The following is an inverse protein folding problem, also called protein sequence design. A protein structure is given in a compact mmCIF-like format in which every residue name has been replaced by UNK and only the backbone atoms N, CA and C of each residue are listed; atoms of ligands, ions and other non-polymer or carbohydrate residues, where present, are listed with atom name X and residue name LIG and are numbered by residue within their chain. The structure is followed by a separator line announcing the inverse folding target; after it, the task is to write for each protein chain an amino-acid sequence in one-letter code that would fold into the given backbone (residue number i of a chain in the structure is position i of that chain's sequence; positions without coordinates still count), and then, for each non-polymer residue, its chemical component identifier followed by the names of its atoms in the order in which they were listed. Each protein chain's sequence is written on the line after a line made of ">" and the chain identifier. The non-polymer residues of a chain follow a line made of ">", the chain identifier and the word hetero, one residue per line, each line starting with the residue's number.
data_IF_195407015839
#
_entry.id   IF_195407015839
#
_cell.length_a   1.000
_cell.length_b   1.000
_cell.length_c   1.000
_cell.angle_alpha   90.00
_cell.angle_beta   90.00
_cell.angle_gamma   90.00
#
_symmetry.space_group_name_H-M   'P 1'
#
loop_
_entity.id
_entity.type
_entity.pdbx_description
1 polymer ?
#
# COMPACT_ATOMS: atom_id res chain seq x y z
N UNK A 1 -18.60 -8.83 -5.72
CA UNK A 1 -18.10 -7.99 -6.90
C UNK A 1 -18.17 -8.43 -7.99
N UNK A 2 -19.43 -7.74 -9.00
CA UNK A 2 -19.51 -7.93 -10.25
C UNK A 2 -19.12 -7.77 -11.01
N UNK A 3 -17.77 -7.86 -11.31
CA UNK A 3 -16.60 -6.71 -11.96
C UNK A 3 -16.48 -8.03 -12.73
N UNK A 4 -16.24 -7.71 -14.22
CA UNK A 4 -15.68 -8.84 -15.49
C UNK A 4 -14.34 -8.01 -15.94
N UNK A 5 -13.58 -8.94 -15.93
CA UNK A 5 -12.12 -8.75 -16.64
C UNK A 5 -12.18 -7.75 -18.36
N UNK A 6 -11.88 -6.28 -18.47
CA UNK A 6 -11.84 -5.67 -19.40
C UNK A 6 -10.95 -6.18 -20.31
N UNK A 7 -9.93 -6.93 -19.94
CA UNK A 7 -8.88 -7.34 -21.11
C UNK A 7 -8.37 -8.75 -21.02
N UNK A 8 -7.73 -9.47 -22.01
CA UNK A 8 -7.35 -10.38 -21.27
C UNK A 8 -6.02 -10.57 -20.98
N UNK A 9 -5.82 -11.57 -20.11
CA UNK A 9 -4.68 -11.82 -19.08
C UNK A 9 -3.42 -11.38 -19.95
N UNK A 10 -2.46 -10.29 -19.22
CA UNK A 10 -1.52 -10.69 -19.88
C UNK A 10 -1.11 -9.55 -21.37
N UNK A 11 -2.30 -8.61 -21.68
CA UNK A 11 -2.91 -7.89 -22.78
C UNK A 11 -1.82 -6.67 -22.34
N UNK A 12 -2.35 -6.19 -21.15
CA UNK A 12 -1.90 -4.72 -20.89
C UNK A 12 -1.86 -4.65 -19.30
N UNK A 13 -1.35 -3.46 -19.04
CA UNK A 13 -1.38 -3.03 -17.65
C UNK A 13 -2.65 -1.79 -17.12
N UNK A 14 -3.19 -2.49 -16.29
CA UNK A 14 -4.02 -1.12 -15.99
C UNK A 14 -4.03 -1.19 -14.55
N UNK A 15 -4.12 0.26 -13.95
CA UNK A 15 -3.97 0.51 -12.67
C UNK A 15 -5.23 0.31 -12.10
N UNK A 16 -5.43 -0.19 -11.06
CA UNK A 16 -7.51 -0.70 -10.85
C UNK A 16 -7.40 -1.15 -8.94
N UNK A 17 -8.09 -0.18 -8.44
CA UNK A 17 -8.02 -0.42 -6.81
C UNK A 17 -8.93 -1.70 -6.49
N UNK A 18 -10.17 -2.18 -7.64
CA UNK A 18 -10.48 -3.48 -7.73
C UNK A 18 -9.56 -4.40 -7.18
N UNK A 19 -8.14 -4.81 -8.01
CA UNK A 19 -7.75 -5.87 -7.68
C UNK A 19 -7.19 -5.81 -6.44
N UNK A 20 -6.34 -4.67 -5.61
CA UNK A 20 -6.29 -4.14 -4.56
C UNK A 20 -6.62 -4.64 -3.20
N UNK A 21 -8.25 -4.08 -3.69
CA UNK A 21 -9.77 -4.89 -2.90
C UNK A 21 -9.73 -5.95 -2.97
N UNK A 22 -9.59 -6.84 -4.03
CA UNK A 22 -9.52 -8.63 -4.04
C UNK A 22 -8.35 -8.76 -3.34
N UNK A 23 -7.10 -8.24 -3.63
CA UNK A 23 -5.71 -8.75 -2.43
C UNK A 23 -6.47 -8.66 -1.10
N UNK A 24 -6.79 -7.57 -0.29
CA UNK A 24 -7.24 -7.60 0.88
C UNK A 24 -8.15 -8.22 1.65
N UNK A 25 -8.97 -8.40 0.47
CA UNK A 25 -10.16 -9.62 0.92
C UNK A 25 -9.06 -11.49 0.59
N UNK A 26 -8.57 -11.24 0.07
CA UNK A 26 -8.08 -12.58 -0.13
C UNK A 26 -7.02 -12.99 1.12
N UNK A 27 -6.42 -11.77 1.33
CA UNK A 27 -5.39 -11.81 2.86
C UNK A 27 -6.60 -12.29 4.63
N UNK A 28 -7.58 -11.60 4.10
CA UNK A 28 -8.81 -11.52 5.42
C UNK A 28 -9.25 -13.58 5.08
N UNK A 29 -9.66 -13.95 4.03
CA UNK A 29 -9.82 -15.30 3.90
C UNK A 29 -8.93 -16.14 3.84
N UNK A 30 -7.79 -16.06 3.70
CA UNK A 30 -6.90 -16.83 4.01
C UNK A 30 -6.31 -16.70 5.13
N UNK A 31 -6.32 -15.65 6.09
CA UNK A 31 -5.60 -15.46 7.43
C UNK A 31 -6.68 -15.72 8.38
N UNK A 32 -7.89 -15.73 7.66
CA UNK A 32 -9.04 -15.74 9.04
C UNK A 32 -8.84 -14.17 10.04
N UNK A 33 -8.10 -13.41 9.44
CA UNK A 33 -8.05 -12.18 10.36
C UNK A 33 -8.89 -11.29 9.51
N UNK A 34 -9.42 -10.02 9.96
CA UNK A 34 -9.03 -8.88 9.35
C UNK A 34 -8.41 -7.94 8.90
N UNK A 35 -8.33 -7.32 7.69
CA UNK A 35 -6.92 -6.92 7.41
C UNK A 35 -6.13 -6.24 7.88
N UNK A 36 -6.43 -5.07 8.66
CA UNK A 36 -6.05 -4.17 9.92
C UNK A 36 -5.30 -4.96 11.46
N UNK A 37 -5.71 -6.41 11.48
CA UNK A 37 -5.41 -7.18 12.49
C UNK A 37 -4.12 -7.73 12.23
N UNK A 38 -4.40 -8.51 10.79
CA UNK A 38 -3.40 -8.84 9.92
C UNK A 38 -2.38 -7.88 10.07
N UNK A 39 -2.14 -6.94 8.94
CA UNK A 39 -1.13 -5.95 9.20
C UNK A 39 -0.34 -5.46 10.59
N UNK A 40 -1.12 -4.91 11.05
CA UNK A 40 -0.69 -4.65 12.77
C UNK A 40 0.11 -5.97 13.32
N UNK A 41 -0.35 -7.01 13.17
CA UNK A 41 0.32 -8.30 14.61
C UNK A 41 1.45 -8.57 13.53
N UNK A 42 1.62 -8.45 12.43
CA UNK A 42 2.66 -9.35 11.79
C UNK A 42 3.56 -8.53 11.36
N UNK A 43 3.45 -6.94 10.86
CA UNK A 43 3.73 -6.31 10.21
C UNK A 43 4.45 -4.74 10.93
N UNK A 44 3.33 -4.24 11.98
CA UNK A 44 3.30 -2.82 12.34
C UNK A 44 3.86 -3.25 13.75
N UNK A 45 3.59 -3.92 14.73
CA UNK A 45 3.95 -4.49 16.11
C UNK A 45 5.02 -4.84 15.83
N UNK A 46 5.74 -6.11 15.10
CA UNK A 46 6.69 -6.56 14.91
C UNK A 46 7.89 -5.09 14.81
N UNK A 47 7.93 -3.97 13.68
CA UNK A 47 8.36 -3.36 13.58
C UNK A 47 8.61 -2.13 14.16
N UNK A 48 7.71 -1.86 15.08
CA UNK A 48 7.59 -1.27 16.22
C UNK A 48 7.03 0.14 15.02
N UNK A 49 5.95 0.28 14.19
CA UNK A 49 5.34 1.30 13.76
C UNK A 49 4.10 1.75 14.62
N UNK A 50 4.11 1.83 15.69
CA UNK A 50 3.59 2.42 16.77
C UNK A 50 2.38 3.34 16.52
N UNK A 51 2.55 4.25 15.23
CA UNK A 51 1.48 5.23 14.47
C UNK A 51 1.54 4.96 13.33
N UNK A 52 1.28 3.86 12.66
CA UNK A 52 0.56 3.57 11.55
C UNK A 52 -0.78 2.21 12.24
N UNK A 53 -1.82 2.96 11.31
CA UNK A 53 -2.88 2.17 11.16
C UNK A 53 -4.04 2.51 10.57
N UNK A 54 -5.23 1.41 10.03
CA UNK A 54 -6.50 2.00 9.68
C UNK A 54 -7.32 2.70 10.62
N UNK A 55 -8.06 3.63 10.27
CA UNK A 55 -9.27 4.26 11.31
C UNK A 55 -8.51 4.79 12.54
N UNK A 56 -7.69 6.35 12.34
CA UNK A 56 -6.91 6.61 13.78
C UNK A 56 -7.78 6.71 14.95
N UNK A 57 -7.57 6.25 15.64
CA UNK A 57 -8.56 6.51 17.25
C UNK A 57 -8.70 8.00 18.06
N UNK A 58 -9.27 8.10 18.40
CA UNK A 58 -9.54 9.67 18.55
C UNK A 58 -8.84 10.34 19.06
N UNK A 59 -7.78 9.63 20.25
CA UNK A 59 -6.76 10.75 21.04
C UNK A 59 -6.00 10.96 19.65
N UNK A 60 -5.48 10.50 18.35
CA UNK A 60 -4.75 10.56 17.71
C UNK A 60 -4.80 11.64 16.52
N UNK A 61 -6.05 11.73 16.14
CA UNK A 61 -7.26 12.40 15.11
C UNK A 61 -6.58 13.88 15.07
N UNK A 62 -6.31 14.69 16.08
CA UNK A 62 -5.62 16.47 16.35
C UNK A 62 -4.24 15.97 15.42
N UNK A 63 -3.76 14.94 15.56
CA UNK A 63 -2.16 14.79 14.82
C UNK A 63 -2.42 14.05 13.12
N UNK A 64 -3.51 14.27 12.95
CA UNK A 64 -3.99 13.90 10.79
C UNK A 64 -3.50 15.26 10.37
N UNK A 65 -3.53 14.67 9.33
CA UNK A 65 -3.20 16.14 8.68
C UNK A 65 -4.80 15.97 8.00
N UNK A 66 -5.45 16.99 7.70
CA UNK A 66 -6.78 16.81 6.91
C UNK A 66 -6.16 16.86 5.27
N UNK A 67 -6.91 15.95 4.52
CA UNK A 67 -6.59 15.65 3.02
C UNK A 67 -7.13 16.67 1.57
N UNK A 68 -8.34 16.81 2.54
CA UNK A 68 -9.24 17.55 1.33
C UNK A 68 -10.30 18.36 1.92
N UNK A 69 -11.01 19.08 0.84
CA UNK A 69 -12.32 20.06 1.44
C UNK A 69 -13.78 19.26 0.72
N UNK A 70 -14.50 18.67 1.64
CA UNK A 70 -15.85 17.75 1.04
C UNK A 70 -16.60 18.75 -0.07
N UNK A 71 -17.53 18.23 -0.64
CA UNK A 71 -18.33 19.22 -1.55
C UNK A 71 -19.08 20.38 -0.87
N UNK A 72 -18.90 19.81 0.51
CA UNK A 72 -20.33 20.33 1.01
C UNK A 72 -19.51 21.87 2.38
N UNK A 73 -18.23 21.71 2.21
CA UNK A 73 -17.68 22.31 2.55
C UNK A 73 -16.39 21.95 3.75
N UNK A 74 -16.62 20.52 4.18
CA UNK A 74 -16.20 20.17 5.62
C UNK A 74 -14.55 19.21 5.18
N UNK A 75 -13.93 19.50 6.36
CA UNK A 75 -12.42 19.05 5.92
C UNK A 75 -12.78 17.35 6.03
N UNK A 76 -12.35 16.93 5.33
CA UNK A 76 -11.73 15.27 5.49
C UNK A 76 -10.58 14.81 6.11
N UNK A 77 -11.17 14.74 7.71
CA UNK A 77 -9.81 14.70 8.50
C UNK A 77 -10.32 13.46 9.47
N UNK A 78 -9.74 13.04 9.88
CA UNK A 78 -9.64 11.75 10.74
C UNK A 78 -10.15 10.36 10.17
N UNK A 79 -10.70 10.05 8.70
CA UNK A 79 -11.09 9.19 8.22
C UNK A 79 -10.55 8.94 6.52
N UNK A 80 -10.85 7.82 6.10
CA UNK A 80 -10.15 7.82 4.80
C UNK A 80 -10.73 8.62 3.70
N UNK A 81 -9.80 9.14 2.94
CA UNK A 81 -10.35 10.26 1.98
C UNK A 81 -10.73 9.42 0.84
N UNK A 82 -10.51 7.98 0.47
CA UNK A 82 -10.81 7.40 -0.90
C UNK A 82 -12.37 6.53 -0.64
N UNK A 83 -13.21 7.49 -1.57
CA UNK A 83 -14.91 6.52 -1.14
C UNK A 83 -15.25 5.21 -1.25
N UNK A 84 -14.56 4.59 -1.96
CA UNK A 84 -14.32 2.93 -1.76
C UNK A 84 -14.27 2.70 -0.58
N UNK A 85 -13.22 3.02 0.10
CA UNK A 85 -12.54 2.53 1.13
C UNK A 85 -13.26 2.86 2.02
N UNK A 86 -14.32 4.13 2.30
CA UNK A 86 -14.76 4.83 3.58
C UNK A 86 -15.99 3.75 3.50
N UNK A 87 -16.28 3.21 2.27
CA UNK A 87 -17.68 2.56 1.90
C UNK A 87 -17.48 1.03 2.72
N UNK A 88 -16.50 0.95 2.72
CA UNK A 88 -16.08 -0.58 3.45
C UNK A 88 -15.56 -0.25 4.45
N UNK A 89 -15.83 0.56 5.28
CA UNK A 89 -15.62 0.79 6.78
C UNK A 89 -14.07 1.06 7.08
N UNK A 90 -13.35 1.90 6.33
CA UNK A 90 -12.06 2.62 6.06
C UNK A 90 -10.76 1.73 6.48
N UNK A 91 -10.97 0.40 5.99
CA UNK A 91 -10.02 -0.72 5.69
C UNK A 91 -9.79 -1.60 4.86
N UNK A 92 -9.00 -1.18 3.73
CA UNK A 92 -9.20 -1.61 2.33
C UNK A 92 -7.36 -2.14 1.88
N UNK A 93 -7.40 -2.88 1.34
CA UNK A 93 -6.56 -3.00 -0.01
C UNK A 93 -5.86 -1.94 -0.47
N UNK A 94 -6.00 -1.24 -1.09
CA UNK A 94 -6.05 0.00 -1.86
C UNK A 94 -5.76 1.39 -1.20
N UNK A 95 -6.77 1.71 0.22
CA UNK A 95 -6.27 2.83 0.43
C UNK A 95 -7.05 2.49 2.54
N UNK A 96 -7.05 3.82 3.11
CA UNK A 96 -7.40 3.26 4.63
C UNK A 96 -6.23 3.89 5.50
N UNK A 97 -4.59 3.85 5.22
CA UNK A 97 -3.91 3.64 5.99
C UNK A 97 -3.15 5.04 6.35
N UNK A 98 -3.20 5.31 8.14
CA UNK A 98 -2.28 6.68 7.98
C UNK A 98 -0.86 5.94 8.84
N UNK A 99 -0.11 6.86 8.58
CA UNK A 99 1.49 6.65 9.18
C UNK A 99 1.80 7.76 9.09
N UNK A 100 3.17 7.67 10.16
CA UNK A 100 4.14 9.00 9.53
C UNK A 100 5.46 8.44 9.02
N UNK A 101 5.60 10.04 8.73
CA UNK A 101 7.46 9.41 8.11
C UNK A 101 8.56 8.96 8.92
N UNK A 102 8.34 8.69 9.93
CA UNK A 102 9.13 7.61 11.08
C UNK A 102 8.82 6.27 10.72
N UNK A 103 7.77 5.87 10.47
CA UNK A 103 7.30 4.39 10.47
C UNK A 103 7.29 4.22 9.14
N UNK A 104 6.72 4.81 8.22
CA UNK A 104 7.37 4.49 6.67
C UNK A 104 8.77 4.51 6.34
N UNK A 105 9.97 5.20 7.06
CA UNK A 105 11.38 4.95 6.66
C UNK A 105 11.71 3.64 7.72
N UNK A 106 11.23 3.00 9.02
CA UNK A 106 11.27 1.71 9.19
C UNK A 106 10.36 0.76 8.20
N UNK A 107 9.51 1.22 7.62
CA UNK A 107 9.30 0.10 6.48
C UNK A 107 9.93 -0.07 5.16
N UNK A 108 10.01 1.11 5.00
CA UNK A 108 11.26 1.19 2.91
C UNK A 108 12.69 0.59 4.01
N UNK A 109 13.38 0.75 5.20
CA UNK A 109 14.53 0.12 5.07
C UNK A 109 14.16 -1.34 5.97
N UNK A 110 13.55 -2.02 6.13
CA UNK A 110 13.50 -3.29 6.11
C UNK A 110 12.93 -3.78 4.99
N UNK A 111 12.10 -3.21 4.17
CA UNK A 111 12.02 -3.20 2.65
C UNK A 111 13.78 -3.43 1.41
N UNK A 112 14.24 -2.53 1.83
CA UNK A 112 15.96 -2.63 1.82
C UNK A 112 16.83 -3.64 1.89
N UNK A 113 16.31 -3.73 3.14
CA UNK A 113 17.42 -5.04 4.03
C UNK A 113 16.42 -6.55 3.63
N UNK A 114 15.85 -6.57 2.86
CA UNK A 114 14.87 -7.68 1.65
C UNK A 114 13.89 -8.35 2.98
N UNK A 115 13.25 -7.92 3.96
CA UNK A 115 12.47 -7.97 4.69
C UNK A 115 12.95 -8.39 6.49
N UNK A 116 14.27 -7.74 6.26
CA UNK A 116 14.40 -7.66 7.67
C UNK A 116 14.83 -6.34 8.28
N UNK A 117 14.35 -6.03 9.36
CA UNK A 117 14.80 -4.90 10.55
C UNK A 117 15.53 -5.52 11.76
N UNK A 118 16.44 -4.89 11.96
CA UNK A 118 17.38 -5.76 13.11
C UNK A 118 17.31 -6.90 13.29
N UNK A 119 16.70 -7.48 14.18
CA UNK A 119 17.15 -8.83 13.96
C UNK A 119 15.49 -9.60 13.64
N UNK A 120 14.40 -8.89 13.55
CA UNK A 120 13.06 -9.57 13.23
C UNK A 120 13.58 -9.43 11.38
N UNK A 121 12.69 -10.86 10.93
CA UNK A 121 12.81 -10.97 9.66
C UNK A 121 11.08 -11.03 10.04
N UNK A 122 10.74 -9.84 8.72
CA UNK A 122 9.08 -9.98 8.34
C UNK A 122 8.64 -10.20 6.90
N UNK A 123 9.50 -10.33 5.81
CA UNK A 123 9.35 -11.21 4.91
C UNK A 123 10.52 -11.96 4.73
N UNK A 124 10.59 -13.14 3.74
CA UNK A 124 11.35 -13.95 3.01
C UNK A 124 12.24 -13.07 1.85
N UNK A 125 13.27 -12.92 2.00
CA UNK A 125 14.49 -12.54 1.61
C UNK A 125 13.63 -12.80 -0.40
N UNK A 126 13.47 -13.70 -0.70
CA UNK A 126 12.96 -14.24 -1.70
C UNK A 126 11.57 -14.18 -2.14
N UNK A 127 10.91 -13.32 -1.03
CA UNK A 127 9.77 -12.93 -1.28
C UNK A 127 9.81 -11.35 -1.91
N UNK A 128 10.98 -10.75 -1.62
CA UNK A 128 10.82 -9.21 -1.52
C UNK A 128 11.32 -9.20 -2.74
N UNK A 129 12.69 -9.96 -3.12
CA UNK A 129 13.01 -9.86 -4.46
C UNK A 129 12.00 -10.40 -5.54
N UNK A 130 10.81 -11.01 -4.78
CA UNK A 130 10.12 -11.05 -6.30
C UNK A 130 9.37 -10.42 -6.35
N UNK A 131 8.43 -9.61 -5.56
CA UNK A 131 7.83 -8.20 -5.21
C UNK A 131 8.41 -7.09 -6.01
N UNK A 132 9.28 -6.85 -6.03
CA UNK A 132 10.28 -5.99 -6.08
C UNK A 132 11.11 -5.29 -7.70
N UNK A 133 11.04 -7.09 -8.70
CA UNK A 133 11.55 -7.05 -9.38
C UNK A 133 10.67 -6.77 -10.28
N UNK A 134 10.75 -6.10 -11.71
CA UNK A 134 9.73 -6.33 -12.68
C UNK A 134 9.22 -7.60 -12.37
N UNK A 135 7.73 -7.58 -13.18
CA UNK A 135 7.26 -8.86 -13.49
C UNK A 135 7.27 -8.90 -14.82
N UNK A 136 8.05 -8.42 -15.60
CA UNK A 136 7.53 -8.13 -17.26
C UNK A 136 6.95 -9.53 -17.66
N UNK A 137 5.40 -9.27 -17.31
CA UNK A 137 4.37 -10.09 -17.72
C UNK A 137 3.98 -9.11 -18.86
N UNK A 138 3.87 -7.83 -18.89
CA UNK A 138 3.22 -6.58 -20.10
C UNK A 138 4.36 -6.28 -21.00
N UNK A 139 4.76 -6.11 -21.80
CA UNK A 139 5.82 -5.41 -22.82
C UNK A 139 5.92 -4.34 -22.33
N UNK A 140 7.22 -3.51 -22.10
CA UNK A 140 7.43 -2.04 -21.97
C UNK A 140 6.53 -1.86 -20.37
N UNK A 141 6.36 -2.83 -19.45
CA UNK A 141 5.27 -2.25 -18.28
C UNK A 141 6.61 -1.84 -17.50
N UNK A 142 6.47 -1.30 -16.38
CA UNK A 142 7.56 -0.88 -15.26
C UNK A 142 7.05 -1.77 -13.99
N UNK A 143 6.14 -2.09 -14.02
CA UNK A 143 5.47 -3.20 -12.53
C UNK A 143 6.05 -4.13 -12.30
N UNK A 144 6.34 -3.85 -10.92
CA UNK A 144 6.50 -5.21 -10.10
C UNK A 144 5.19 -5.93 -9.68
N UNK A 145 5.00 -6.62 -8.74
CA UNK A 145 4.06 -7.12 -7.95
C UNK A 145 3.86 -6.29 -6.75
N UNK A 146 2.92 -5.45 -6.68
CA UNK A 146 2.33 -4.50 -6.30
C UNK A 146 3.16 -3.42 -6.26
N UNK A 147 4.51 -2.80 -6.71
CA UNK A 147 5.09 -1.85 -6.93
C UNK A 147 5.57 -1.57 -8.37
N UNK A 148 5.60 -0.21 -8.44
CA UNK A 148 6.57 0.15 -9.63
C UNK A 148 7.79 0.61 -9.53
N UNK A 149 8.80 0.24 -10.47
CA UNK A 149 10.01 0.48 -11.13
C UNK A 149 10.27 1.95 -12.00
N UNK A 150 11.52 2.50 -11.97
CA UNK A 150 11.56 3.64 -12.74
C UNK A 150 11.23 3.33 -14.01
N UNK A 151 10.80 4.38 -14.75
CA UNK A 151 10.40 4.19 -16.04
C UNK A 151 10.75 5.90 -16.79
N UNK A 152 10.77 5.89 -18.19
CA UNK A 152 10.98 7.41 -18.63
C UNK A 152 10.39 8.30 -18.18
N UNK A 153 8.90 7.91 -17.27
CA UNK A 153 7.80 9.42 -17.06
C UNK A 153 7.84 8.86 -15.31
N UNK A 154 8.93 8.36 -14.65
CA UNK A 154 8.81 7.95 -13.20
C UNK A 154 8.28 9.64 -12.42
N UNK A 155 7.47 9.43 -11.59
CA UNK A 155 7.26 10.49 -10.44
C UNK A 155 8.50 10.97 -9.50
N UNK A 156 8.87 10.22 -9.67
CA UNK A 156 10.58 10.10 -9.02
C UNK A 156 11.95 10.88 -9.22
N UNK A 157 11.39 11.17 -10.32
CA UNK A 157 12.31 12.03 -11.55
C UNK A 157 13.79 10.95 -12.54
N UNK A 158 14.82 11.55 -12.76
CA UNK A 158 15.56 10.96 -13.75
C UNK A 158 16.34 10.30 -13.57
N UNK A 159 16.93 10.63 -11.99
CA UNK A 159 17.54 10.40 -10.75
C UNK A 159 18.02 8.89 -10.19
N UNK A 160 17.16 8.48 -10.53
CA UNK A 160 16.29 6.88 -9.65
C UNK A 160 17.20 5.95 -10.38
N UNK A 161 17.70 4.95 -9.50
CA UNK A 161 18.66 4.09 -9.99
C UNK A 161 17.35 2.64 -10.44
N UNK A 162 17.72 1.91 -11.51
CA UNK A 162 16.98 0.97 -12.02
C UNK A 162 16.42 -0.07 -11.03
N UNK A 163 17.14 0.02 -9.86
CA UNK A 163 16.60 -0.66 -8.71
C UNK A 163 16.16 -0.60 -8.00
N UNK A 164 15.56 0.85 -7.55
CA UNK A 164 14.70 1.81 -6.52
C UNK A 164 12.92 1.00 -7.69
N UNK A 165 12.17 0.82 -6.14
CA UNK A 165 10.64 0.63 -6.62
C UNK A 165 10.19 1.43 -5.54
N UNK A 166 8.70 1.77 -5.93
CA UNK A 166 7.80 2.82 -5.05
C UNK A 166 6.29 2.57 -5.32
N UNK A 167 5.95 3.29 -4.87
CA UNK A 167 4.46 3.51 -5.33
C UNK A 167 4.05 4.90 -4.68
N UNK A 168 3.07 5.75 -5.92
CA UNK A 168 2.53 6.68 -5.44
C UNK A 168 1.38 6.79 -5.04
N UNK A 169 0.68 7.83 -4.16
CA UNK A 169 -0.79 8.09 -3.77
C UNK A 169 -1.33 9.39 -4.25
N UNK A 170 -2.35 9.16 -4.44
CA UNK A 170 -3.90 10.50 -4.21
C UNK A 170 -3.58 11.95 -2.80
N UNK A 171 -3.16 11.13 -1.76
CA UNK A 171 -3.30 11.98 -1.09
C UNK A 171 -2.01 11.81 0.25
#
# INVERSE_FOLDING_TARGET
>A
YDTEPVREKGDTTIYSDVGAIMLGELIEKESGLPLDMFVDSLIFEPLGMSTTFYNPPEEKIKRVVPTEIDPKGNLIHGYVHDENAHSLGGVAGHAGLFSTAKDLAIFSQMMLNRGLYGWKRIFKQETVDLFTTRANLVSQSSRCLGWDSPSGASSGGIYLSDLSYGHGGYT
#
